data_IF_520894457217
#
_entry.id   IF_520894457217
#
_cell.length_a   1.000
_cell.length_b   1.000
_cell.length_c   1.000
_cell.angle_alpha   90.00
_cell.angle_beta   90.00
_cell.angle_gamma   90.00
#
_symmetry.space_group_name_H-M   'P 1'
#
loop_
_entity.id
_entity.type
_entity.pdbx_description
1 polymer ?
#
# COMPACT_ATOMS: atom_id res chain seq x y z
N UNK A 1 -14.14 -7.69 -15.11
CA UNK A 1 -13.18 -7.46 -15.54
C UNK A 1 -11.96 -8.56 -15.70
N UNK A 2 -11.36 -8.84 -16.20
CA UNK A 2 -10.13 -9.95 -16.06
C UNK A 2 -9.02 -9.87 -15.19
N UNK A 3 -8.69 -8.22 -14.96
CA UNK A 3 -7.95 -7.81 -14.24
C UNK A 3 -8.39 -7.60 -12.41
N UNK A 4 -10.05 -7.80 -12.81
CA UNK A 4 -10.40 -8.20 -11.21
C UNK A 4 -10.42 -9.67 -10.32
N UNK A 5 -9.95 -9.52 -9.27
CA UNK A 5 -9.83 -10.77 -8.63
C UNK A 5 -10.11 -10.80 -6.96
N UNK A 6 -11.24 -10.79 -6.23
CA UNK A 6 -11.55 -11.01 -5.15
C UNK A 6 -11.86 -9.28 -4.90
N UNK A 7 -12.23 -8.77 -5.36
CA UNK A 7 -12.51 -7.01 -5.65
C UNK A 7 -12.79 -6.81 -4.02
N UNK A 8 -12.11 -5.53 -3.33
CA UNK A 8 -12.11 -5.62 -1.57
C UNK A 8 -12.72 -4.10 -0.89
N UNK A 9 -12.64 -3.22 -2.04
CA UNK A 9 -12.94 -1.97 -1.57
C UNK A 9 -13.03 -1.04 -2.90
N UNK A 10 -13.80 -0.03 -2.77
CA UNK A 10 -14.02 1.04 -4.03
C UNK A 10 -13.82 2.16 -3.44
N UNK A 11 -13.19 3.63 -4.19
CA UNK A 11 -12.96 4.44 -3.60
C UNK A 11 -12.94 5.93 -4.41
N UNK A 12 -14.36 6.09 -4.40
CA UNK A 12 -14.68 7.65 -5.25
C UNK A 12 -13.19 8.94 -5.26
N UNK A 13 -12.79 9.35 -6.27
CA UNK A 13 -11.84 10.40 -6.04
C UNK A 13 -12.38 11.72 -5.95
N UNK A 14 -12.25 12.54 -4.45
CA UNK A 14 -12.72 13.95 -4.16
C UNK A 14 -13.54 14.53 -5.01
N UNK A 15 -12.83 14.99 -6.16
CA UNK A 15 -13.22 15.60 -7.32
C UNK A 15 -14.29 14.59 -8.30
N UNK A 16 -14.91 13.56 -8.24
CA UNK A 16 -15.30 12.77 -8.79
C UNK A 16 -15.48 12.91 -10.74
N UNK A 17 -14.07 12.63 -10.63
CA UNK A 17 -13.28 12.40 -12.37
C UNK A 17 -13.05 11.08 -12.02
N UNK A 18 -12.77 10.06 -11.35
CA UNK A 18 -12.27 8.54 -11.26
C UNK A 18 -13.04 8.50 -10.14
N UNK A 19 -12.53 6.64 -9.93
CA UNK A 19 -12.64 5.63 -8.55
C UNK A 19 -11.28 4.59 -8.87
N UNK A 20 -10.96 4.11 -7.45
CA UNK A 20 -10.39 3.20 -7.45
C UNK A 20 -11.04 2.15 -6.91
N UNK A 21 -10.47 1.07 -7.60
CA UNK A 21 -10.87 -0.49 -6.92
C UNK A 21 -9.66 -1.26 -6.66
N UNK A 22 -9.67 -2.12 -5.68
CA UNK A 22 -8.70 -2.56 -4.92
C UNK A 22 -9.15 -3.96 -4.94
N UNK A 23 -7.82 -4.72 -5.94
CA UNK A 23 -8.27 -6.00 -5.83
C UNK A 23 -7.32 -6.95 -5.30
N UNK A 24 -7.72 -8.17 -4.20
CA UNK A 24 -7.17 -8.78 -2.94
C UNK A 24 -6.17 -9.56 -3.79
N UNK A 25 -6.52 -10.47 -4.39
CA UNK A 25 -6.25 -11.59 -5.38
C UNK A 25 -5.44 -11.33 -6.74
N UNK A 26 -6.09 -10.27 -7.03
CA UNK A 26 -5.54 -9.79 -7.95
C UNK A 26 -3.46 -8.77 -8.00
N UNK A 27 -3.51 -8.58 -6.98
CA UNK A 27 -2.95 -7.55 -6.49
C UNK A 27 -2.65 -6.49 -7.38
N UNK A 28 -3.85 -5.69 -7.51
CA UNK A 28 -3.82 -4.24 -8.12
C UNK A 28 -4.88 -3.50 -7.42
N UNK A 29 -4.48 -2.12 -8.33
CA UNK A 29 -5.52 -0.84 -8.08
C UNK A 29 -6.19 -0.66 -9.07
N UNK A 30 -7.22 -0.83 -9.92
CA UNK A 30 -7.58 -0.10 -10.89
C UNK A 30 -8.14 0.76 -11.04
N UNK A 31 -8.17 1.80 -11.89
CA UNK A 31 -8.55 3.15 -12.15
C UNK A 31 -9.23 3.10 -13.53
N UNK A 32 -10.64 3.82 -13.03
CA UNK A 32 -11.73 3.80 -13.76
C UNK A 32 -12.31 5.26 -14.09
N UNK A 33 -12.66 5.95 -15.32
CA UNK A 33 -13.09 7.02 -15.06
C UNK A 33 -14.77 6.81 -14.52
N UNK A 34 -14.89 8.55 -13.66
CA UNK A 34 -16.00 8.13 -13.04
C UNK A 34 -17.29 7.73 -13.69
N UNK A 35 -17.78 8.74 -15.00
CA UNK A 35 -18.57 8.93 -15.99
C UNK A 35 -18.63 8.07 -16.56
N UNK A 36 -17.93 7.46 -17.32
CA UNK A 36 -17.86 6.56 -18.43
C UNK A 36 -17.81 4.65 -18.02
N UNK A 37 -17.39 5.10 -17.10
CA UNK A 37 -17.01 3.62 -16.49
C UNK A 37 -15.65 2.71 -17.20
N UNK A 38 -14.98 3.42 -17.83
CA UNK A 38 -14.06 2.99 -18.32
C UNK A 38 -12.99 2.88 -17.91
N UNK A 39 -12.20 1.45 -17.99
CA UNK A 39 -11.13 1.42 -17.17
C UNK A 39 -9.80 2.12 -17.91
N UNK A 40 -8.96 3.01 -17.26
CA UNK A 40 -7.97 4.18 -16.96
C UNK A 40 -6.94 3.51 -17.20
N UNK A 41 -6.75 2.88 -16.28
CA UNK A 41 -4.93 2.42 -15.80
C UNK A 41 -5.01 0.99 -14.90
N UNK A 42 -4.12 0.12 -14.95
CA UNK A 42 -3.96 -0.97 -13.97
C UNK A 42 -2.78 -0.77 -13.16
N UNK A 43 -2.80 -0.63 -11.63
CA UNK A 43 -1.64 -0.13 -11.14
C UNK A 43 -1.88 -1.57 -10.34
N UNK A 44 -0.21 -2.27 -10.59
CA UNK A 44 0.32 -3.36 -10.06
C UNK A 44 0.98 -3.17 -8.78
N UNK A 45 0.78 -3.89 -7.39
CA UNK A 45 1.35 -4.40 -6.44
C UNK A 45 2.56 -5.05 -6.03
N UNK A 46 3.55 -5.28 -7.45
CA UNK A 46 4.31 -6.12 -7.42
C UNK A 46 5.64 -5.15 -7.88
N UNK A 47 6.62 -5.58 -6.07
CA UNK A 47 7.89 -4.71 -6.32
C UNK A 47 8.83 -5.60 -6.22
N UNK A 48 10.25 -5.22 -6.86
CA UNK A 48 11.05 -5.86 -7.27
C UNK A 48 12.21 -4.97 -5.92
N UNK A 49 14.02 -5.35 -6.07
CA UNK A 49 15.03 -4.93 -6.24
C UNK A 49 15.34 -3.38 -7.09
N UNK A 50 14.44 -3.71 -8.27
CA UNK A 50 14.71 -2.18 -8.67
C UNK A 50 13.98 -0.91 -8.28
N UNK A 51 12.61 -1.41 -7.37
CA UNK A 51 12.17 -0.47 -6.94
C UNK A 51 11.79 0.32 -5.53
N UNK A 52 13.25 -0.18 -5.21
CA UNK A 52 14.20 0.67 -3.35
C UNK A 52 13.90 1.90 -3.70
N UNK A 53 13.95 2.69 -4.73
CA UNK A 53 13.61 4.05 -4.69
C UNK A 53 12.48 4.59 -4.24
N UNK A 54 11.53 3.78 -3.84
CA UNK A 54 10.00 4.03 -3.68
C UNK A 54 10.12 4.00 -1.69
N UNK A 55 11.24 3.51 -1.16
CA UNK A 55 11.11 2.69 0.44
C UNK A 55 12.04 4.46 0.83
N UNK A 56 11.67 4.80 1.62
CA UNK A 56 12.03 6.12 2.74
C UNK A 56 13.16 5.16 3.36
N UNK A 57 14.21 6.24 4.16
CA UNK A 57 15.30 5.51 4.85
C UNK A 57 14.98 4.94 5.93
N UNK A 58 13.86 5.28 6.62
CA UNK A 58 12.93 4.25 7.81
C UNK A 58 12.66 3.02 7.58
N UNK A 59 12.50 2.47 6.27
CA UNK A 59 11.79 1.50 5.29
C UNK A 59 13.05 0.16 6.40
N UNK A 60 11.67 -0.58 7.15
CA UNK A 60 12.04 -1.65 7.71
C UNK A 60 12.66 -3.08 6.96
N UNK A 61 13.45 -3.67 6.55
CA UNK A 61 13.66 -4.30 5.71
C UNK A 61 13.03 -5.58 5.76
N UNK A 62 11.81 -6.63 4.82
CA UNK A 62 10.91 -7.65 5.44
C UNK A 62 11.91 -8.77 5.66
N UNK A 63 12.94 -8.92 5.18
CA UNK A 63 14.00 -9.70 5.38
C UNK A 63 14.29 -10.13 6.96
N UNK A 64 14.23 -9.35 7.54
CA UNK A 64 14.35 -9.72 9.02
C UNK A 64 13.04 -9.97 10.05
N UNK A 65 12.05 -9.80 9.04
CA UNK A 65 10.72 -10.48 9.85
C UNK A 65 9.71 -11.61 9.28
N UNK A 66 10.51 -12.09 8.02
CA UNK A 66 10.17 -13.72 7.42
C UNK A 66 10.33 -14.64 8.18
N UNK A 67 9.18 -15.40 8.73
CA UNK A 67 8.65 -16.43 9.39
C UNK A 67 9.64 -17.70 8.82
N UNK A 68 9.82 -17.53 7.59
CA UNK A 68 10.00 -19.36 6.84
C UNK A 68 10.28 -18.71 5.20
N UNK A 69 11.96 -18.78 4.89
CA UNK A 69 12.51 -18.98 4.11
C UNK A 69 13.49 -19.60 3.83
N UNK A 70 13.47 -20.87 3.79
CA UNK A 70 14.14 -21.95 3.90
C UNK A 70 15.29 -22.24 2.84
N UNK A 71 15.06 -21.50 1.64
CA UNK A 71 15.10 -21.20 0.13
C UNK A 71 15.57 -20.32 -0.57
N UNK A 72 15.52 -18.92 0.61
CA UNK A 72 15.81 -17.45 0.08
C UNK A 72 17.12 -17.57 -0.91
N UNK A 73 16.57 -16.92 -2.06
CA UNK A 73 17.67 -16.50 -2.89
C UNK A 73 18.47 -15.24 -3.06
N UNK A 74 17.59 -14.04 -2.20
CA UNK A 74 17.73 -12.64 -2.15
C UNK A 74 17.78 -12.36 -0.37
N UNK A 75 18.46 -12.95 0.42
CA UNK A 75 18.27 -12.98 1.69
C UNK A 75 18.68 -11.53 2.45
N UNK A 76 19.37 -10.66 1.62
CA UNK A 76 19.92 -9.23 1.60
C UNK A 76 18.58 -8.06 1.06
N UNK A 77 17.77 -8.64 0.49
CA UNK A 77 16.45 -8.15 -0.21
C UNK A 77 15.92 -7.48 1.06
N UNK A 78 15.69 -5.54 0.75
CA UNK A 78 14.41 -5.27 1.12
C UNK A 78 12.98 -5.71 1.28
N UNK A 79 12.90 -6.39 -0.15
CA UNK A 79 11.39 -7.07 -0.08
C UNK A 79 11.42 -8.65 0.34
N UNK A 80 12.51 -9.00 0.83
CA UNK A 80 12.65 -10.47 1.42
C UNK A 80 13.48 -11.21 1.07
N UNK A 81 13.02 -12.68 0.99
CA UNK A 81 14.37 -13.57 0.56
C UNK A 81 13.99 -13.86 -0.82
N UNK A 82 13.39 -13.43 -1.63
CA UNK A 82 12.14 -13.50 -2.71
C UNK A 82 12.99 -12.32 -3.57
N UNK A 83 13.31 -11.84 -3.15
CA UNK A 83 14.10 -9.96 -4.19
C UNK A 83 12.51 -9.80 -4.53
N UNK A 84 11.20 -9.93 -4.07
CA UNK A 84 10.11 -9.69 -4.72
C UNK A 84 9.18 -9.50 -3.83
N UNK A 85 8.07 -8.67 -3.77
CA UNK A 85 7.12 -7.88 -2.61
C UNK A 85 5.84 -8.20 -3.39
N UNK A 86 4.82 -8.71 -3.26
CA UNK A 86 3.26 -8.71 -4.06
C UNK A 86 2.65 -8.60 -2.79
N UNK A 87 2.26 -6.88 -3.16
CA UNK A 87 1.05 -6.51 -2.02
C UNK A 87 -0.62 -7.08 -2.52
N UNK A 88 -1.02 -7.40 -1.29
CA UNK A 88 -2.67 -7.54 -1.25
C UNK A 88 -3.57 -6.42 -1.13
N UNK A 89 -3.98 -5.74 -1.88
CA UNK A 89 -4.37 -4.08 -1.68
C UNK A 89 -5.95 -4.57 -0.66
N UNK A 90 -6.45 -3.75 0.60
CA UNK A 90 -6.92 -3.79 0.78
C UNK A 90 -8.31 -2.53 0.94
N UNK A 91 -8.18 -1.82 2.00
CA UNK A 91 -9.04 -0.76 1.64
C UNK A 91 -8.27 0.37 1.45
N UNK A 92 -8.74 2.15 1.51
CA UNK A 92 -7.83 2.41 1.03
C UNK A 92 -8.50 3.83 1.46
N UNK A 93 -7.37 5.39 1.34
CA UNK A 93 -7.99 6.45 1.96
C UNK A 93 -7.47 7.88 1.28
N UNK A 94 -8.13 9.01 0.46
CA UNK A 94 -7.07 9.93 0.07
C UNK A 94 -6.53 11.04 1.09
N UNK A 95 -5.39 11.47 0.87
CA UNK A 95 -5.27 12.27 1.77
C UNK A 95 -4.56 13.82 0.64
N UNK A 96 -4.60 14.92 1.15
CA UNK A 96 -4.12 16.16 0.54
C UNK A 96 -4.84 16.57 -0.31
N UNK A 97 -6.34 16.75 0.18
CA UNK A 97 -7.28 17.04 -1.23
C UNK A 97 -7.41 16.21 -2.17
N UNK A 98 -7.22 14.71 -2.25
CA UNK A 98 -7.08 13.45 -3.29
C UNK A 98 -5.89 13.70 -4.09
N UNK A 99 -4.60 14.48 -3.67
CA UNK A 99 -3.74 14.29 -4.57
C UNK A 99 -2.87 13.08 -4.23
N UNK A 100 -2.97 12.45 -3.00
CA UNK A 100 -2.43 10.93 -2.97
C UNK A 100 -3.50 10.39 -2.15
N UNK A 101 -3.54 8.46 -2.88
CA UNK A 101 -4.28 7.96 -2.45
C UNK A 101 -3.26 6.68 -1.76
N UNK A 102 -3.89 6.14 -0.41
CA UNK A 102 -2.99 5.53 0.53
C UNK A 102 -3.62 3.77 0.39
N UNK A 103 -2.82 2.82 -0.15
CA UNK A 103 -3.31 1.73 0.05
C UNK A 103 -2.76 0.47 0.53
N UNK A 104 -3.41 0.11 1.90
CA UNK A 104 -2.78 -1.04 2.39
C UNK A 104 -2.35 -2.18 2.12
N UNK A 105 -1.53 -3.31 2.09
CA UNK A 105 -1.18 -4.68 2.26
C UNK A 105 -1.95 -5.44 3.25
N UNK A 106 -3.01 -5.94 3.19
CA UNK A 106 -3.26 -7.20 4.06
C UNK A 106 -2.34 -8.15 4.12
N UNK A 107 -1.43 -7.94 3.20
CA UNK A 107 -0.80 -9.58 3.35
C UNK A 107 0.53 -9.27 2.07
N UNK A 108 1.28 -9.72 2.26
CA UNK A 108 2.31 -9.95 1.11
C UNK A 108 1.55 -12.00 0.20
N UNK A 109 2.15 -11.88 -0.79
CA UNK A 109 1.25 -13.00 -1.51
C UNK A 109 1.68 -14.07 -0.76
N UNK A 110 3.06 -14.29 -0.82
CA UNK A 110 3.82 -15.62 0.19
C UNK A 110 3.49 -15.55 1.78
N UNK A 111 3.11 -14.69 2.75
CA UNK A 111 2.97 -14.68 3.97
C UNK A 111 1.32 -15.04 3.64
N UNK A 112 0.54 -16.15 3.57
CA UNK A 112 -0.41 -16.80 3.86
C UNK A 112 -1.04 -16.60 5.17
N UNK A 113 -0.29 -16.85 6.56
CA UNK A 113 -1.13 -16.27 7.40
C UNK A 113 -1.26 -15.02 8.15
N UNK A 114 -0.50 -13.97 7.26
CA UNK A 114 -0.48 -12.95 7.57
C UNK A 114 0.36 -12.10 8.79
N UNK A 115 1.69 -13.41 9.23
CA UNK A 115 2.42 -12.98 10.47
C UNK A 115 3.65 -12.04 10.20
N UNK A 116 4.07 -11.72 9.05
CA UNK A 116 5.19 -10.84 8.73
C UNK A 116 4.24 -9.22 9.08
N UNK A 117 5.36 -8.24 9.54
CA UNK A 117 5.74 -6.80 8.70
C UNK A 117 4.92 -6.63 6.99
N UNK A 118 3.88 -5.83 6.92
CA UNK A 118 3.42 -5.49 5.51
C UNK A 118 3.72 -4.37 5.48
N UNK A 119 3.00 -3.31 4.34
CA UNK A 119 3.19 -2.11 3.76
C UNK A 119 2.08 -1.61 3.69
N UNK A 120 2.29 -0.36 2.64
CA UNK A 120 1.08 0.75 2.41
C UNK A 120 1.94 1.18 1.02
N UNK A 121 1.03 1.40 0.00
CA UNK A 121 1.40 2.23 -1.08
C UNK A 121 0.79 3.37 -1.38
N UNK A 122 1.61 4.48 -1.25
CA UNK A 122 0.82 5.90 -1.67
C UNK A 122 1.18 5.87 -3.04
N UNK A 123 0.20 6.01 -3.72
CA UNK A 123 -0.29 6.64 -4.70
C UNK A 123 -0.39 7.61 -5.63
N UNK A 124 0.20 9.04 -6.01
CA UNK A 124 -0.01 9.66 -7.13
C UNK A 124 -0.97 9.51 -7.69
N UNK A 125 -2.44 10.21 -7.36
CA UNK A 125 -3.48 10.44 -8.17
C UNK A 125 -3.64 11.51 -9.46
N UNK A 126 -2.66 12.16 -9.70
CA UNK A 126 -2.70 12.86 -10.71
C UNK A 126 -1.77 11.60 -12.58
N UNK A 127 -0.81 11.02 -12.10
CA UNK A 127 -0.05 9.94 -12.68
C UNK A 127 -0.50 8.76 -12.67
N UNK A 128 -1.68 7.92 -11.22
CA UNK A 128 -1.75 7.23 -11.08
C UNK A 128 -1.12 6.12 -10.91
N UNK A 129 0.48 6.51 -10.57
CA UNK A 129 1.75 5.86 -10.17
C UNK A 129 1.75 5.95 -8.62
N UNK A 130 2.75 4.38 -8.30
CA UNK A 130 2.82 4.23 -6.78
C UNK A 130 4.39 5.26 -6.55
N UNK A 131 4.24 6.37 -5.95
CA UNK A 131 5.20 7.39 -5.64
C UNK A 131 6.06 6.20 -4.29
N UNK A 132 5.96 6.14 -3.27
CA UNK A 132 6.10 5.37 -2.18
C UNK A 132 5.52 3.89 -1.62
N UNK A 133 6.50 3.79 -0.88
CA UNK A 133 6.00 2.20 0.33
C UNK A 133 6.57 3.01 1.20
N UNK A 134 6.22 2.48 2.51
CA UNK A 134 5.91 2.73 4.04
C UNK A 134 5.55 1.22 4.61
N UNK A 135 6.41 0.83 5.18
CA UNK A 135 6.64 -0.73 6.48
C UNK A 135 5.43 -0.32 7.31
N UNK A 136 4.88 -1.22 7.34
CA UNK A 136 3.53 -1.91 8.16
C UNK A 136 3.65 -2.71 9.36
N UNK A 137 2.53 -2.52 10.39
CA UNK A 137 2.79 -3.88 10.99
C UNK A 137 2.03 -5.13 10.45
N UNK A 138 1.80 -6.54 10.84
CA UNK A 138 1.37 -7.05 10.33
C UNK A 138 -0.50 -7.26 10.04
N UNK A 139 -0.75 -7.60 9.23
CA UNK A 139 -2.55 -7.17 8.63
C UNK A 139 -2.96 -5.76 9.15
N UNK A 140 -2.15 -5.33 8.46
CA UNK A 140 -3.09 -3.27 8.16
C UNK A 140 -4.20 -3.60 6.83
N UNK A 141 -5.48 -3.19 7.42
CA UNK A 141 -6.70 -3.19 7.11
C UNK A 141 -7.37 -1.69 7.07
N UNK A 142 -7.92 -1.37 7.64
CA UNK A 142 -8.42 0.16 8.19
C UNK A 142 -7.33 1.20 7.92
N UNK A 143 -7.92 1.69 6.93
CA UNK A 143 -6.72 3.18 7.00
C UNK A 143 -7.59 4.64 7.14
N UNK A 144 -7.44 5.43 7.70
CA UNK A 144 -8.32 6.48 7.34
C UNK A 144 -7.72 8.00 7.88
N UNK A 145 -8.08 9.46 7.38
CA UNK A 145 -7.00 10.54 7.41
C UNK A 145 -7.80 11.38 8.85
N UNK A 146 -6.83 12.12 9.60
CA UNK A 146 -7.76 13.17 10.34
C UNK A 146 -8.35 14.22 10.14
N UNK A 147 -9.34 14.67 10.40
CA UNK A 147 -10.33 16.03 9.73
C UNK A 147 -9.29 17.53 9.62
N UNK A 148 -8.50 17.46 10.29
CA UNK A 148 -7.19 18.35 10.04
C UNK A 148 -6.95 17.87 8.42
N UNK A 149 -6.40 17.06 7.97
CA UNK A 149 -5.56 16.46 7.12
C UNK A 149 -3.85 16.14 7.70
N UNK A 150 -3.58 15.61 8.97
CA UNK A 150 -2.39 16.12 9.42
C UNK A 150 -1.78 14.56 9.55
N UNK A 151 -2.54 14.17 9.68
CA UNK A 151 -2.54 12.53 10.23
C UNK A 151 -3.44 11.18 9.52
N UNK A 152 -2.41 10.47 9.19
CA UNK A 152 -3.22 8.83 8.59
C UNK A 152 -3.24 8.12 9.84
N UNK A 153 -4.32 7.32 10.48
CA UNK A 153 -4.32 6.12 11.04
C UNK A 153 -4.64 4.84 10.40
N UNK A 154 -3.48 3.50 10.76
CA UNK A 154 -3.72 2.58 10.30
C UNK A 154 -3.49 1.49 10.93
N UNK A 155 -5.30 0.59 11.13
CA UNK A 155 -5.11 -0.54 12.28
C UNK A 155 -4.09 -2.00 11.70
N UNK A 156 -3.33 -1.81 12.20
CA UNK A 156 -2.20 -3.73 12.54
C UNK A 156 -2.78 -4.41 13.20
N UNK A 157 -3.49 -5.30 12.48
CA UNK A 157 -4.68 -6.37 13.45
C UNK A 157 -3.70 -7.88 13.91
N UNK A 158 -2.47 -7.68 12.98
CA UNK A 158 -1.48 -8.61 13.30
C UNK A 158 -0.84 -8.53 14.67
N UNK A 159 -0.61 -7.25 14.96
CA UNK A 159 -0.06 -7.09 16.18
C UNK A 159 -0.90 -5.89 17.87
N UNK A 160 -2.11 -6.36 17.32
CA UNK A 160 -2.74 -4.89 17.89
C UNK A 160 -2.54 -3.89 18.82
N UNK A 161 -2.15 -3.55 16.85
CA UNK A 161 -1.70 -1.81 17.21
C UNK A 161 -2.56 -1.11 16.10
N UNK A 162 -1.93 0.32 16.57
CA UNK A 162 -2.60 1.18 15.62
C UNK A 162 -1.22 2.13 14.82
N UNK A 163 -0.90 2.12 13.53
CA UNK A 163 0.21 3.31 13.87
C UNK A 163 -0.49 4.67 12.99
N UNK A 164 0.44 5.70 13.53
CA UNK A 164 -0.35 6.79 13.54
C UNK A 164 1.08 7.64 12.92
N UNK A 165 0.90 8.36 11.34
CA UNK A 165 1.69 8.91 10.60
C UNK A 165 0.96 9.97 10.50
N UNK A 166 2.32 10.90 10.49
CA UNK A 166 2.28 12.72 10.31
C UNK A 166 3.09 12.89 8.77
N UNK A 167 1.86 13.32 8.09
CA UNK A 167 1.56 13.85 7.06
C UNK A 167 1.49 15.27 6.45
N UNK A 168 2.45 16.18 7.56
CA UNK A 168 2.16 17.80 7.26
C UNK A 168 2.83 17.70 6.12
N UNK A 169 4.09 17.20 6.19
CA UNK A 169 4.86 17.55 4.42
C UNK A 169 4.12 17.98 3.36
N UNK A 170 4.46 18.69 2.30
CA UNK A 170 4.23 18.35 1.38
C UNK A 170 5.41 17.08 0.54
N UNK A 171 6.25 16.89 0.90
CA UNK A 171 6.69 15.81 0.15
C UNK A 171 6.37 14.13 0.90
N UNK A 172 6.10 13.73 0.21
CA UNK A 172 5.74 11.96 1.01
C UNK A 172 6.82 11.31 1.47
N UNK A 173 8.26 11.63 1.09
CA UNK A 173 9.60 11.03 1.94
C UNK A 173 9.77 11.49 3.30
N UNK A 174 8.84 12.77 4.01
CA UNK A 174 9.71 13.24 4.86
C UNK A 174 8.38 12.77 5.69
N UNK A 175 7.24 12.37 5.81
CA UNK A 175 6.35 11.50 6.65
C UNK A 175 6.75 10.29 7.52
N UNK A 176 5.91 10.32 8.38
CA UNK A 176 6.57 9.19 9.73
C UNK A 176 5.89 8.68 10.56
N UNK A 177 6.13 8.01 11.30
CA UNK A 177 4.88 6.93 11.98
C UNK A 177 5.58 7.95 13.46
N UNK A 178 4.65 8.36 14.31
CA UNK A 178 4.94 9.32 15.70
C UNK A 178 4.70 8.42 16.51
N UNK A 179 3.76 7.09 16.67
CA UNK A 179 3.14 6.49 17.55
C UNK A 179 3.30 4.95 17.08
#
# INVERSE_FOLDING_TARGET
DKDINSPKSVNMHPNATKYYENSLEGATTIVYDFKTNEKMKVIRHDFTDADTVLLGKNFQPFYKFTHYMPNAKHPASPFGGWGAFYGKPVESCFTHGGKYLWVPYYRRDYDINAQDPSAVAIIDTKTDSIIRLMDTGPLPKMIATSPDGKLVAITQWGDNTVGIINIESENPFDWHYTY
#
